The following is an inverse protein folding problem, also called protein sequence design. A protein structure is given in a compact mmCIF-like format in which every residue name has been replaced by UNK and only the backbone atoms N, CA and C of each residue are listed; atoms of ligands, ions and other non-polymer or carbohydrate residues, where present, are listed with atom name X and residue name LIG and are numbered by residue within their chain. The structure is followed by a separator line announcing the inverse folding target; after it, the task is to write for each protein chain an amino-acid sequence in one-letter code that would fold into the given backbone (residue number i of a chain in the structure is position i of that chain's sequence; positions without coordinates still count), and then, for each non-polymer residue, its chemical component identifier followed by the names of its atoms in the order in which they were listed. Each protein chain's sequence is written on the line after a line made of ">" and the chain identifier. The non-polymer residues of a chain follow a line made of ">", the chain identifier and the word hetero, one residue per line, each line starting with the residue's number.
data_IF_116024837490
#
_entry.id   IF_116024837490
#
_cell.length_a   1.000
_cell.length_b   1.000
_cell.length_c   1.000
_cell.angle_alpha   90.00
_cell.angle_beta   90.00
_cell.angle_gamma   90.00
#
_symmetry.space_group_name_H-M   'P 1'
#
loop_
_entity.id
_entity.type
_entity.pdbx_description
1 polymer ?
#
# COMPACT_ATOMS: atom_id res chain seq x y z
N UNK A 1 -35.27 -7.88 2.80
CA UNK A 1 -34.26 -8.40 2.65
C UNK A 1 -32.81 -7.90 2.66
N UNK A 2 -32.17 -7.89 3.07
CA UNK A 2 -30.17 -6.97 2.92
C UNK A 2 -29.55 -8.19 2.10
N UNK A 3 -29.82 -7.82 1.19
CA UNK A 3 -28.60 -8.78 0.54
C UNK A 3 -27.20 -9.00 1.40
N UNK A 4 -26.77 -10.12 1.85
CA UNK A 4 -25.58 -10.28 2.02
C UNK A 4 -25.02 -10.70 1.27
N UNK A 5 -23.97 -9.76 0.52
CA UNK A 5 -22.73 -9.65 0.14
C UNK A 5 -21.46 -10.75 0.67
N UNK A 6 -21.63 -11.79 -0.19
CA UNK A 6 -20.80 -13.22 0.16
C UNK A 6 -19.39 -12.83 0.47
N UNK A 7 -18.62 -12.81 1.22
CA UNK A 7 -17.41 -12.39 1.83
C UNK A 7 -16.12 -12.52 0.50
N UNK A 8 -16.26 -11.97 -0.56
CA UNK A 8 -14.88 -11.98 -1.36
C UNK A 8 -14.00 -11.37 -0.85
N UNK A 9 -13.61 -10.76 0.09
CA UNK A 9 -12.46 -10.23 1.27
C UNK A 9 -11.16 -11.41 1.65
N UNK A 10 -11.49 -12.65 1.70
CA UNK A 10 -10.60 -13.08 2.29
C UNK A 10 -9.24 -14.03 1.42
N UNK A 11 -9.75 -14.00 -0.17
CA UNK A 11 -8.54 -14.47 -0.76
C UNK A 11 -7.72 -13.37 -0.92
N UNK A 12 -8.14 -12.09 -1.08
CA UNK A 12 -6.94 -11.07 -1.44
C UNK A 12 -6.17 -10.73 0.07
N UNK A 13 -6.98 -10.87 1.01
CA UNK A 13 -6.20 -10.81 2.52
C UNK A 13 -5.68 -12.18 2.39
N UNK A 14 -5.64 -13.28 2.44
CA UNK A 14 -4.34 -14.33 2.20
C UNK A 14 -3.39 -13.91 1.10
N UNK A 15 -4.03 -13.77 0.16
CA UNK A 15 -3.02 -13.21 -0.80
C UNK A 15 -1.81 -12.10 -0.31
N UNK A 16 -2.49 -11.41 -0.12
CA UNK A 16 -1.37 -9.96 0.66
C UNK A 16 -0.67 -10.30 1.55
N UNK A 17 -0.65 -11.39 2.84
CA UNK A 17 -0.44 -11.78 3.80
C UNK A 17 0.60 -13.00 3.26
N UNK A 18 0.72 -13.22 2.09
CA UNK A 18 1.63 -14.32 1.34
C UNK A 18 2.73 -13.19 0.82
N UNK A 19 2.34 -12.16 0.31
CA UNK A 19 3.33 -11.38 -0.42
C UNK A 19 4.11 -10.71 0.56
N UNK A 20 3.55 -10.05 1.54
CA UNK A 20 4.21 -9.79 2.63
C UNK A 20 5.24 -10.70 3.08
N UNK A 21 4.86 -11.95 3.46
CA UNK A 21 5.69 -13.13 4.00
C UNK A 21 7.10 -13.40 2.98
N UNK A 22 6.73 -13.51 1.41
CA UNK A 22 7.72 -13.09 0.45
C UNK A 22 8.72 -12.58 0.56
N UNK A 23 8.09 -10.89 0.62
CA UNK A 23 8.77 -9.47 0.61
C UNK A 23 10.27 -9.66 2.00
N UNK A 24 9.02 -9.95 2.99
CA UNK A 24 10.49 -10.00 4.33
C UNK A 24 11.06 -11.05 4.38
N UNK A 25 10.90 -12.54 3.33
CA UNK A 25 12.44 -13.41 3.17
C UNK A 25 13.26 -13.04 2.31
N UNK A 26 12.34 -12.24 1.22
CA UNK A 26 13.38 -12.15 -0.17
C UNK A 26 14.27 -10.69 -0.03
N UNK A 27 13.61 -9.57 1.02
CA UNK A 27 14.52 -8.71 1.40
C UNK A 27 15.33 -8.33 2.64
N UNK A 28 14.92 -9.23 3.21
CA UNK A 28 15.82 -9.22 5.05
C UNK A 28 14.82 -8.44 5.51
N UNK A 29 13.57 -8.34 5.33
CA UNK A 29 13.53 -6.67 6.25
C UNK A 29 12.50 -7.33 7.49
N UNK A 30 12.46 -6.32 8.35
CA UNK A 30 11.35 -6.43 9.65
C UNK A 30 10.03 -5.56 8.63
N UNK A 31 9.07 -6.28 8.62
CA UNK A 31 7.84 -6.07 8.47
C UNK A 31 6.40 -6.57 9.31
N UNK A 32 5.78 -5.91 9.38
CA UNK A 32 4.26 -6.24 10.17
C UNK A 32 2.97 -5.77 8.87
N UNK A 33 1.95 -6.21 8.93
CA UNK A 33 0.33 -6.42 8.57
C UNK A 33 -0.51 -6.10 9.98
N UNK A 34 -1.32 -5.26 9.46
CA UNK A 34 -2.85 -5.30 10.35
C UNK A 34 -3.77 -4.76 9.46
N UNK A 35 -4.65 -5.80 9.57
CA UNK A 35 -5.71 -5.76 8.73
C UNK A 35 -7.14 -5.67 9.38
N UNK A 36 -8.02 -4.37 9.17
CA UNK A 36 -9.26 -4.36 9.99
C UNK A 36 -10.20 -4.59 9.04
N UNK A 37 -10.93 -5.78 9.25
CA UNK A 37 -11.91 -6.12 8.32
C UNK A 37 -13.28 -5.50 8.71
N UNK A 38 -14.44 -5.17 7.94
CA UNK A 38 -15.86 -5.04 8.50
C UNK A 38 -16.47 -5.76 9.43
N UNK A 39 -16.40 -6.81 9.29
CA UNK A 39 -17.44 -7.93 10.06
C UNK A 39 -16.36 -8.67 10.99
N UNK A 40 -15.28 -8.18 11.28
CA UNK A 40 -14.41 -8.79 12.60
C UNK A 40 -14.14 -7.63 13.41
N UNK A 41 -14.30 -7.24 14.60
CA UNK A 41 -13.90 -6.76 15.58
C UNK A 41 -12.20 -6.62 15.63
N UNK A 42 -12.12 -7.68 15.96
CA UNK A 42 -10.22 -8.03 15.77
C UNK A 42 -9.81 -7.46 14.73
N UNK A 43 -8.29 -7.42 14.79
CA UNK A 43 -7.76 -6.97 13.37
C UNK A 43 -6.73 -8.21 12.96
N UNK A 44 -6.71 -8.87 11.96
CA UNK A 44 -5.94 -9.67 11.40
C UNK A 44 -4.66 -9.54 11.49
N UNK A 45 -3.77 -9.88 12.21
CA UNK A 45 -1.93 -9.20 12.64
C UNK A 45 -1.13 -10.46 12.07
N UNK A 46 0.06 -9.77 11.16
CA UNK A 46 0.97 -10.68 10.68
C UNK A 46 2.10 -10.02 11.22
N UNK A 47 3.13 -10.65 11.50
CA UNK A 47 3.71 -12.55 11.58
C UNK A 47 2.55 -13.19 12.97
N UNK A 48 2.72 -12.04 14.30
CA UNK A 48 1.73 -11.91 15.03
C UNK A 48 1.49 -10.82 15.79
N UNK A 49 0.75 -10.64 16.67
CA UNK A 49 0.37 -9.81 17.70
C UNK A 49 1.58 -9.17 18.57
N UNK A 50 2.86 -10.31 19.12
CA UNK A 50 3.56 -9.65 19.47
C UNK A 50 5.11 -8.85 18.21
N UNK A 51 4.83 -10.13 17.00
CA UNK A 51 5.78 -9.34 16.06
C UNK A 51 5.59 -7.81 15.42
N UNK A 52 4.33 -7.97 15.10
CA UNK A 52 3.98 -6.19 15.03
C UNK A 52 3.78 -5.15 16.03
N UNK A 53 3.84 -5.61 16.98
CA UNK A 53 4.43 -4.88 18.14
C UNK A 53 5.71 -4.47 18.34
N UNK A 54 6.22 -5.41 17.95
CA UNK A 54 8.18 -5.66 17.83
C UNK A 54 8.13 -4.36 16.96
N UNK A 55 7.90 -4.36 15.49
CA UNK A 55 8.20 -3.96 14.53
C UNK A 55 7.75 -2.45 14.54
N UNK A 56 6.67 -1.85 15.35
CA UNK A 56 6.09 -0.73 15.18
C UNK A 56 6.79 -0.23 16.07
N UNK A 57 6.76 -0.31 17.66
CA UNK A 57 8.07 0.07 18.64
C UNK A 57 9.24 0.22 17.94
N UNK A 58 9.98 -0.39 17.19
CA UNK A 58 11.37 -0.11 16.85
C UNK A 58 10.72 1.18 15.93
N UNK A 59 10.45 1.12 15.00
CA UNK A 59 9.96 1.94 14.16
C UNK A 59 9.74 3.57 14.88
N UNK A 60 9.18 3.28 15.88
CA UNK A 60 8.72 4.73 16.91
C UNK A 60 10.22 5.15 17.41
N UNK A 61 11.39 3.93 17.87
CA UNK A 61 12.45 4.26 18.58
C UNK A 61 13.70 4.99 17.30
N UNK A 62 12.76 4.95 16.06
CA UNK A 62 13.52 5.16 15.29
C UNK A 62 14.06 6.99 15.00
N UNK A 63 14.88 7.59 15.07
CA UNK A 63 14.85 9.30 14.53
C UNK A 63 13.73 9.31 13.42
N UNK A 64 13.45 10.67 13.33
CA UNK A 64 12.11 11.71 12.70
C UNK A 64 12.74 11.25 11.42
N UNK A 65 14.21 11.75 11.07
CA UNK A 65 14.73 11.16 9.40
C UNK A 65 14.54 9.82 8.75
N UNK A 66 14.66 8.86 10.48
CA UNK A 66 14.76 7.71 9.38
C UNK A 66 13.35 7.14 9.41
N UNK A 67 12.37 7.88 10.00
CA UNK A 67 10.98 7.15 10.14
C UNK A 67 10.41 7.60 8.52
N UNK A 68 11.21 8.95 8.19
CA UNK A 68 10.20 9.65 6.83
C UNK A 68 10.87 9.18 5.75
N UNK A 69 12.19 8.45 5.52
CA UNK A 69 12.90 8.25 4.71
C UNK A 69 11.96 6.89 3.91
N UNK A 70 12.09 7.70 2.45
CA UNK A 70 11.80 6.51 2.03
C UNK A 70 9.86 6.05 2.18
N UNK A 71 9.52 7.05 3.28
CA UNK A 71 7.93 6.72 3.89
C UNK A 71 6.95 6.61 2.69
N UNK A 72 6.07 5.79 2.34
CA UNK A 72 5.12 5.79 1.15
C UNK A 72 3.61 6.14 1.75
N UNK A 73 2.91 7.02 1.53
CA UNK A 73 1.55 6.71 2.63
C UNK A 73 0.91 6.42 0.64
N UNK A 74 -0.23 5.22 1.09
CA UNK A 74 -1.11 5.04 -0.01
C UNK A 74 -1.87 5.60 -0.66
N UNK A 75 -2.31 6.61 -0.25
CA UNK A 75 -3.12 7.99 -1.03
C UNK A 75 -2.41 8.90 -1.54
N UNK A 76 -1.00 9.47 -1.13
CA UNK A 76 -0.10 10.42 -2.00
C UNK A 76 0.61 9.25 -3.10
N UNK A 77 1.19 8.18 -2.75
CA UNK A 77 1.05 7.15 -4.03
C UNK A 77 0.22 6.96 -4.98
N UNK A 78 -0.64 6.64 -5.00
CA UNK A 78 -1.90 6.63 -6.01
C UNK A 78 -2.27 8.05 -6.25
N UNK A 79 -1.98 9.32 -5.52
CA UNK A 79 -2.45 10.66 -6.64
C UNK A 79 -1.21 10.61 -7.56
N UNK A 80 0.20 10.51 -6.90
CA UNK A 80 1.17 10.58 -7.48
C UNK A 80 1.33 9.93 -9.20
N UNK A 81 0.81 8.23 -9.10
CA UNK A 81 0.65 7.42 -10.02
C UNK A 81 -0.25 7.92 -10.96
N UNK A 82 -1.95 8.66 -11.04
CA UNK A 82 -2.05 9.43 -11.59
C UNK A 82 -2.05 10.28 -12.11
N UNK A 83 -1.59 11.52 -12.02
CA UNK A 83 -0.74 13.13 -11.55
C UNK A 83 0.54 12.20 -12.32
N UNK A 84 1.19 11.63 -12.69
CA UNK A 84 2.28 11.28 -13.48
C UNK A 84 1.71 10.59 -15.53
N UNK A 85 0.63 9.85 -14.86
CA UNK A 85 -0.38 9.22 -16.06
C UNK A 85 -0.57 10.48 -16.87
N UNK A 86 -1.54 11.52 -16.44
CA UNK A 86 -1.82 12.56 -17.19
C UNK A 86 -1.33 13.58 -17.69
N UNK A 87 0.40 13.81 -17.15
CA UNK A 87 1.37 14.38 -17.54
C UNK A 87 2.13 13.98 -18.80
N UNK A 88 2.07 12.58 -18.84
CA UNK A 88 2.04 12.01 -20.54
C UNK A 88 1.72 12.25 -21.48
N UNK A 89 0.13 12.04 -21.06
CA UNK A 89 -0.71 12.02 -21.98
C UNK A 89 -0.93 13.78 -22.92
N UNK A 90 -0.45 14.65 -22.04
CA UNK A 90 -0.44 16.57 -22.21
C UNK A 90 0.59 16.69 -23.38
N UNK A 91 2.04 15.34 -23.24
CA UNK A 91 2.59 16.02 -24.13
C UNK A 91 2.48 15.51 -26.09
N UNK A 92 1.58 14.65 -25.94
CA UNK A 92 0.97 13.95 -26.90
C UNK A 92 -0.25 15.09 -27.92
N UNK A 93 -0.33 16.19 -27.53
CA UNK A 93 -1.54 17.23 -27.73
C UNK A 93 -0.94 18.37 -28.55
N UNK A 94 0.62 18.34 -27.88
CA UNK A 94 1.24 20.45 -28.70
C UNK A 94 2.16 20.01 -30.20
N UNK A 95 1.63 19.13 -30.90
CA UNK A 95 2.20 18.83 -32.29
C UNK A 95 1.05 18.16 -33.08
N UNK A 96 -0.24 19.19 -33.19
CA UNK A 96 -0.64 19.53 -34.52
C UNK A 96 -1.27 21.29 -34.61
N UNK A 97 -0.07 21.74 -35.02
CA UNK A 97 -0.38 22.87 -35.73
C UNK A 97 0.34 23.20 -36.78
N UNK A 98 0.24 22.95 -37.93
CA UNK A 98 0.52 22.75 -39.43
C UNK A 98 0.81 24.42 -39.57
N UNK A 99 1.64 24.50 -39.96
CA UNK A 99 2.16 26.20 -40.55
C UNK A 99 1.76 25.76 -42.63
N UNK A 100 0.06 26.52 -42.53
CA UNK A 100 0.41 27.00 -43.48
C UNK A 100 0.23 28.16 -44.29
N UNK A 101 0.60 28.84 -45.17
CA UNK A 101 1.58 29.98 -45.54
C UNK A 101 0.93 30.93 -45.37
#
# INVERSE_FOLDING_TARGET
>A
MIQQDEPHSGKRQSGLMKKANEIKILCDIEACLIIFGPYSPDPDVWPSQLGARCVILRFRNMSPLEQDMKRVDHESYVRSRFARKNEREGHDEAEEGEPTQ
#
